data_IF_492570225555
#
_entry.id   IF_492570225555
#
_cell.length_a   1.000
_cell.length_b   1.000
_cell.length_c   1.000
_cell.angle_alpha   90.00
_cell.angle_beta   90.00
_cell.angle_gamma   90.00
#
_symmetry.space_group_name_H-M   'P 1'
#
loop_
_entity.id
_entity.type
_entity.pdbx_description
1 polymer ?
#
# COMPACT_ATOMS: atom_id res chain seq x y z
N UNK A 1 25.21 9.24 -1.12
CA UNK A 1 24.47 8.36 -0.16
C UNK A 1 22.89 8.64 -0.59
N UNK A 2 22.22 7.27 -0.52
CA UNK A 2 20.61 7.55 -0.93
C UNK A 2 20.59 7.90 0.77
N UNK A 3 18.74 8.70 0.40
CA UNK A 3 17.74 8.76 1.64
C UNK A 3 17.03 7.76 1.10
N UNK A 4 16.83 6.81 1.93
CA UNK A 4 15.68 5.88 2.48
C UNK A 4 14.91 5.81 3.77
N UNK A 5 13.88 5.97 3.39
CA UNK A 5 12.96 6.17 4.92
C UNK A 5 12.04 5.39 4.91
N UNK A 6 11.05 4.60 6.40
CA UNK A 6 10.38 3.84 5.97
C UNK A 6 9.12 3.95 5.46
N UNK A 7 8.01 3.38 4.56
CA UNK A 7 7.37 3.84 3.82
C UNK A 7 5.88 3.31 5.32
N UNK A 8 5.99 4.42 6.03
CA UNK A 8 4.93 4.73 6.53
C UNK A 8 3.37 4.15 6.40
N UNK A 9 2.83 4.67 5.12
CA UNK A 9 1.62 4.28 4.97
C UNK A 9 1.08 2.66 4.81
N UNK A 10 2.08 2.00 4.42
CA UNK A 10 2.29 0.15 4.65
C UNK A 10 1.97 -0.11 5.87
N UNK A 11 3.02 0.62 6.68
CA UNK A 11 3.10 0.02 7.94
C UNK A 11 2.16 0.47 8.72
N UNK A 12 1.32 1.24 8.44
CA UNK A 12 0.16 1.95 8.94
C UNK A 12 -0.97 0.88 8.40
N UNK A 13 -1.44 0.49 7.53
CA UNK A 13 -2.27 -0.58 7.08
C UNK A 13 -1.62 -2.06 7.37
N UNK A 14 -0.56 -2.35 7.55
CA UNK A 14 -0.09 -3.33 8.04
C UNK A 14 -0.50 -3.46 9.43
N UNK A 15 -0.34 -2.73 10.38
CA UNK A 15 -1.02 -2.50 11.69
C UNK A 15 -2.46 -2.84 11.81
N UNK A 16 -3.71 -1.86 11.25
CA UNK A 16 -4.57 -2.40 10.93
C UNK A 16 -5.14 -3.94 10.61
N UNK A 17 -4.71 -4.19 9.30
CA UNK A 17 -4.76 -5.81 9.35
C UNK A 17 -4.16 -6.90 10.55
N UNK A 18 -3.07 -6.32 11.50
CA UNK A 18 -2.81 -7.56 11.72
C UNK A 18 -3.71 -7.15 12.84
N UNK A 19 -4.30 -6.00 13.53
CA UNK A 19 -5.39 -5.96 14.86
C UNK A 19 -6.31 -6.26 14.35
N UNK A 20 -6.77 -6.71 12.98
CA UNK A 20 -7.72 -7.73 12.80
C UNK A 20 -7.20 -8.77 12.83
N UNK A 21 -6.42 -9.60 12.81
CA UNK A 21 -6.09 -10.87 12.65
C UNK A 21 -5.73 -11.30 11.51
N UNK A 22 -5.00 -10.63 10.89
CA UNK A 22 -4.66 -11.00 9.25
C UNK A 22 -2.97 -11.39 9.57
N UNK A 23 -2.69 -12.48 9.04
CA UNK A 23 -1.03 -12.56 9.05
C UNK A 23 -0.58 -11.53 7.90
N UNK A 24 0.35 -10.88 8.65
CA UNK A 24 0.73 -9.98 7.53
C UNK A 24 2.61 -9.62 7.83
N UNK A 25 3.03 -9.92 6.22
CA UNK A 25 4.62 -9.64 5.91
C UNK A 25 4.59 -8.17 4.96
N UNK A 26 5.59 -7.30 5.29
CA UNK A 26 5.90 -6.23 4.66
C UNK A 26 7.31 -6.65 4.15
N UNK A 27 7.22 -6.18 2.57
CA UNK A 27 8.41 -6.19 1.93
C UNK A 27 8.76 -4.79 1.36
N UNK A 28 9.78 -4.26 1.73
CA UNK A 28 10.13 -2.81 1.20
C UNK A 28 11.69 -3.04 0.35
N UNK A 29 11.20 -3.80 -0.80
CA UNK A 29 12.19 -4.08 -1.71
C UNK A 29 13.21 -3.10 -2.18
N UNK A 30 13.46 -1.39 -1.83
CA UNK A 30 14.18 -0.93 -2.71
C UNK A 30 14.86 -0.62 -0.63
N UNK A 31 14.67 -0.53 0.17
CA UNK A 31 15.36 -1.17 1.60
C UNK A 31 16.68 -1.96 1.89
N UNK A 32 15.65 -3.04 0.83
CA UNK A 32 16.34 -4.46 1.39
C UNK A 32 17.34 -4.92 -0.06
N UNK A 33 16.88 -3.76 -0.87
CA UNK A 33 17.81 -3.62 -2.31
C UNK A 33 17.35 -5.17 -3.31
N UNK A 34 16.49 -5.69 -3.02
CA UNK A 34 16.04 -6.94 -3.51
C UNK A 34 15.86 -6.99 -5.11
N UNK A 35 16.27 -7.96 -5.74
CA UNK A 35 15.79 -8.18 -7.25
C UNK A 35 14.67 -8.41 -7.11
N UNK A 36 14.00 -8.85 -8.39
CA UNK A 36 12.79 -9.09 -8.94
C UNK A 36 12.72 -10.70 -8.73
N UNK A 37 13.97 -11.35 -8.65
CA UNK A 37 13.76 -13.22 -8.19
C UNK A 37 13.82 -13.15 -6.59
N UNK A 38 14.56 -12.59 -5.89
CA UNK A 38 14.45 -12.36 -4.52
C UNK A 38 13.24 -12.46 -3.83
N UNK A 39 12.56 -11.18 -4.58
CA UNK A 39 11.36 -10.71 -4.49
C UNK A 39 9.62 -12.30 -4.32
N UNK A 40 10.50 -12.57 -5.44
CA UNK A 40 9.53 -13.67 -6.00
C UNK A 40 9.63 -14.88 -5.12
N UNK A 41 10.52 -15.21 -4.49
CA UNK A 41 11.01 -16.06 -3.84
C UNK A 41 10.30 -15.80 -1.99
N UNK A 42 10.51 -14.44 -1.98
CA UNK A 42 9.87 -13.65 -0.80
C UNK A 42 8.30 -14.05 -0.98
N UNK A 43 7.49 -13.67 -1.69
CA UNK A 43 6.45 -13.77 -2.28
C UNK A 43 6.37 -15.13 -2.21
N UNK A 44 6.63 -16.09 -2.70
CA UNK A 44 6.38 -17.64 -2.97
C UNK A 44 6.60 -18.24 -1.26
N UNK A 45 7.46 -18.06 -1.11
CA UNK A 45 7.54 -18.48 0.95
C UNK A 45 6.58 -18.27 1.38
N UNK A 46 6.06 -17.01 1.30
CA UNK A 46 4.91 -16.46 2.22
C UNK A 46 3.78 -17.19 2.55
N UNK A 47 3.55 -17.22 1.10
CA UNK A 47 2.37 -18.42 0.24
C UNK A 47 1.24 -16.92 0.58
N UNK A 48 0.95 -15.98 -0.28
CA UNK A 48 -0.26 -14.91 0.52
C UNK A 48 -1.59 -15.79 -0.42
N UNK A 49 -2.51 -14.79 0.40
CA UNK A 49 -3.47 -14.95 0.02
C UNK A 49 -4.17 -13.88 -1.11
N UNK A 50 -3.56 -12.59 -0.87
CA UNK A 50 -3.35 -11.65 -1.28
C UNK A 50 -2.45 -10.75 -0.77
N UNK A 51 -1.86 -9.69 -2.39
CA UNK A 51 -0.56 -9.01 -2.50
C UNK A 51 -0.76 -7.62 -2.31
N UNK A 52 -0.61 -6.45 -1.52
CA UNK A 52 -0.98 -5.41 -1.91
C UNK A 52 0.44 -4.45 -2.22
N UNK A 53 0.23 -3.87 -3.22
CA UNK A 53 1.36 -2.86 -3.76
C UNK A 53 1.31 -1.33 -4.09
N UNK A 54 2.20 -0.90 -3.32
CA UNK A 54 1.73 0.73 -3.21
C UNK A 54 2.61 0.74 -4.62
N UNK A 55 2.15 2.11 -5.41
CA UNK A 55 3.07 2.64 -6.70
C UNK A 55 3.02 4.41 -6.37
N UNK A 56 3.97 4.58 -6.94
CA UNK A 56 4.69 6.22 -7.19
C UNK A 56 4.61 6.35 -8.80
N UNK A 57 4.11 7.53 -9.46
CA UNK A 57 4.21 7.25 -10.55
C UNK A 57 5.56 7.35 -11.43
N UNK A 58 6.80 7.50 -10.61
CA UNK A 58 7.93 7.78 -11.49
C UNK A 58 8.89 6.38 -11.59
N UNK A 59 7.78 5.87 -10.94
CA UNK A 59 8.71 3.87 -10.33
C UNK A 59 7.80 3.12 -10.44
N UNK A 60 6.58 3.39 -10.96
CA UNK A 60 4.79 2.47 -11.43
C UNK A 60 5.31 0.76 -11.95
N UNK A 61 6.68 0.98 -13.02
CA UNK A 61 6.45 -0.04 -13.76
C UNK A 61 6.89 -1.36 -13.02
N UNK A 62 7.76 -0.71 -11.49
CA UNK A 62 8.53 -1.58 -11.39
C UNK A 62 7.36 -2.47 -10.20
N UNK A 63 6.07 -1.59 -10.15
CA UNK A 63 5.27 -2.38 -9.13
C UNK A 63 3.91 -3.03 -9.87
N UNK A 64 3.93 -2.54 -11.14
CA UNK A 64 3.63 -3.28 -11.85
C UNK A 64 3.78 -4.96 -12.80
N UNK A 65 5.49 -4.72 -12.36
CA UNK A 65 5.90 -5.74 -12.72
C UNK A 65 5.97 -6.61 -11.09
N UNK A 66 5.86 -5.97 -10.11
CA UNK A 66 5.57 -6.77 -8.84
C UNK A 66 4.30 -7.47 -8.84
N UNK A 67 3.01 -6.74 -9.51
CA UNK A 67 2.18 -7.48 -9.66
C UNK A 67 1.58 -8.38 -10.45
N UNK A 68 2.85 -8.50 -11.73
CA UNK A 68 2.34 -9.61 -12.58
C UNK A 68 3.35 -11.10 -11.95
N UNK A 69 4.60 -10.60 -11.09
CA UNK A 69 4.65 -11.64 -10.48
C UNK A 69 4.10 -12.40 -9.29
N UNK A 70 3.98 -11.26 -8.38
CA UNK A 70 2.61 -11.74 -7.57
C UNK A 70 1.41 -12.95 -7.61
N UNK A 71 0.82 -12.33 -9.44
CA UNK A 71 -0.24 -13.03 -9.49
C UNK A 71 0.10 -14.58 -9.77
N UNK A 72 1.28 -15.26 -9.99
CA UNK A 72 1.34 -16.39 -10.06
C UNK A 72 1.17 -17.32 -8.41
N UNK A 73 1.13 -16.44 -7.53
CA UNK A 73 1.28 -16.93 -5.97
C UNK A 73 0.12 -16.60 -5.28
N UNK A 74 -0.86 -15.12 -6.08
CA UNK A 74 -1.63 -14.99 -4.84
C UNK A 74 -2.84 -14.81 -5.61
N UNK A 75 -4.21 -14.83 -4.96
CA UNK A 75 -5.52 -14.92 -5.58
C UNK A 75 -5.99 -13.86 -5.89
N UNK A 76 -5.62 -12.15 -4.95
CA UNK A 76 -6.32 -11.02 -4.92
C UNK A 76 -4.86 -10.24 -5.07
N UNK A 77 -4.48 -9.49 -6.26
CA UNK A 77 -3.18 -8.20 -6.29
C UNK A 77 -4.18 -7.02 -6.04
N UNK A 78 -3.79 -6.38 -5.19
CA UNK A 78 -4.64 -4.88 -4.63
C UNK A 78 -3.40 -3.92 -5.21
N UNK A 79 -3.90 -3.02 -5.80
CA UNK A 79 -2.72 -2.02 -5.68
C UNK A 79 -3.56 -0.50 -4.93
N UNK A 80 -2.71 0.35 -4.67
CA UNK A 80 -2.79 1.54 -3.73
C UNK A 80 -1.66 2.64 -4.18
N UNK A 81 -1.48 3.67 -3.40
CA UNK A 81 -0.68 4.53 -3.28
C UNK A 81 -0.90 5.65 -4.32
N UNK A 82 -0.18 6.61 -4.50
CA UNK A 82 -0.24 8.12 -4.83
C UNK A 82 -0.33 7.71 -6.42
N UNK A 83 0.37 7.06 -7.03
CA UNK A 83 -0.04 6.40 -8.89
C UNK A 83 -1.96 5.91 -8.95
N UNK A 84 -2.02 4.93 -7.77
CA UNK A 84 -3.66 4.92 -7.94
C UNK A 84 -4.74 6.15 -8.12
N UNK A 85 -4.19 6.87 -6.56
CA UNK A 85 -5.23 8.52 -6.38
C UNK A 85 -5.23 9.17 -8.22
N UNK A 86 -4.24 9.42 -8.79
CA UNK A 86 -4.46 9.82 -10.01
C UNK A 86 -4.56 9.09 -11.17
N UNK A 87 -4.53 8.08 -11.21
CA UNK A 87 -4.10 7.15 -11.98
C UNK A 87 -5.74 6.56 -12.50
N UNK A 88 -6.66 6.13 -11.25
CA UNK A 88 -7.60 5.48 -11.15
C UNK A 88 -7.99 4.47 -11.52
N UNK A 89 -9.08 4.04 -12.60
CA UNK A 89 -9.28 3.10 -13.18
C UNK A 89 -8.14 2.70 -14.47
N UNK A 90 -7.63 3.87 -14.91
CA UNK A 90 -6.63 2.85 -15.66
C UNK A 90 -5.38 2.44 -15.23
N UNK A 91 -5.35 2.05 -14.26
CA UNK A 91 -4.31 0.82 -13.62
C UNK A 91 -4.15 -0.35 -14.34
N UNK A 92 -5.61 -0.85 -14.30
CA UNK A 92 -6.25 -1.96 -15.36
C UNK A 92 -6.18 -2.29 -16.56
N UNK A 93 -5.59 -1.18 -17.31
CA UNK A 93 -5.61 -1.32 -18.74
C UNK A 93 -3.60 -1.22 -18.26
N UNK A 94 -3.30 -0.74 -17.56
CA UNK A 94 -1.74 -0.54 -17.36
C UNK A 94 -1.60 -2.02 -16.72
N UNK A 95 -1.71 -2.21 -15.99
CA UNK A 95 -1.52 -3.71 -15.62
C UNK A 95 -2.90 -4.81 -15.62
N UNK A 96 -3.21 -5.11 -16.39
CA UNK A 96 -4.17 -6.58 -16.26
C UNK A 96 -4.30 -7.67 -15.08
N UNK A 97 -3.19 -7.35 -14.12
CA UNK A 97 -3.21 -8.45 -12.99
C UNK A 97 -3.81 -7.99 -11.67
N UNK A 98 -3.79 -6.55 -11.68
CA UNK A 98 -4.51 -5.95 -10.87
C UNK A 98 -5.86 -6.26 -10.63
N UNK A 99 -6.37 -6.70 -9.49
CA UNK A 99 -7.59 -6.94 -9.69
C UNK A 99 -8.86 -5.35 -8.65
N UNK A 100 -7.73 -5.33 -7.70
CA UNK A 100 -8.58 -3.82 -7.31
C UNK A 100 -7.92 -3.17 -6.74
N UNK A 101 -7.98 -1.60 -6.58
CA UNK A 101 -7.01 -0.70 -6.68
C UNK A 101 -8.50 0.09 -5.22
N UNK A 102 -7.18 0.59 -4.74
CA UNK A 102 -7.52 1.64 -2.96
C UNK A 102 -7.42 3.14 -3.18
N UNK A 103 -8.23 4.09 -3.49
CA UNK A 103 -7.83 5.10 -3.94
C UNK A 103 -7.80 5.82 -2.45
N UNK A 104 -7.04 6.85 -2.18
CA UNK A 104 -7.45 7.93 -0.95
C UNK A 104 -6.23 7.31 0.31
N UNK A 105 -7.05 7.58 1.57
CA UNK A 105 -6.60 6.79 2.88
C UNK A 105 -6.84 5.71 2.63
N UNK A 106 -6.27 4.69 2.98
CA UNK A 106 -6.29 2.96 2.62
C UNK A 106 -6.54 2.68 4.43
N UNK A 107 -6.58 3.03 5.49
CA UNK A 107 -6.76 2.32 6.83
C UNK A 107 -8.23 2.10 6.59
N UNK A 108 -8.84 2.34 6.10
CA UNK A 108 -10.58 1.86 6.55
C UNK A 108 -10.93 1.21 5.57
N UNK A 109 -10.66 1.36 4.18
CA UNK A 109 -10.85 0.77 2.72
C UNK A 109 -10.11 -0.30 2.85
N UNK A 110 -9.32 -0.50 2.71
CA UNK A 110 -8.30 -1.76 2.02
C UNK A 110 -8.55 -2.77 3.15
N UNK A 111 -8.51 -2.75 4.99
CA UNK A 111 -9.10 -4.06 5.66
C UNK A 111 -10.31 -4.20 4.90
N UNK A 112 -11.57 -3.47 5.27
CA UNK A 112 -13.19 -3.72 4.59
C UNK A 112 -12.95 -4.03 3.08
N UNK A 113 -12.20 -4.29 2.47
CA UNK A 113 -11.99 -4.91 1.18
C UNK A 113 -11.28 -6.39 1.28
N UNK A 114 -9.75 -6.16 2.40
CA UNK A 114 -9.42 -7.83 2.67
C UNK A 114 -10.82 -8.54 3.20
N UNK A 115 -11.49 -8.22 4.20
CA UNK A 115 -12.70 -8.79 4.99
C UNK A 115 -13.71 -9.65 4.32
N UNK A 116 -14.25 -8.75 2.78
CA UNK A 116 -14.92 -9.15 2.12
C UNK A 116 -14.63 -9.58 1.22
N UNK A 117 -13.50 -9.85 0.77
CA UNK A 117 -12.76 -11.01 -0.26
C UNK A 117 -12.62 -12.26 0.66
N UNK A 118 -12.00 -12.44 1.82
CA UNK A 118 -11.89 -13.38 2.72
C UNK A 118 -13.38 -14.47 3.13
N UNK A 119 -14.18 -12.94 3.23
CA UNK A 119 -15.84 -13.64 3.60
C UNK A 119 -16.60 -13.44 1.93
N UNK A 120 -16.04 -13.37 1.05
CA UNK A 120 -16.46 -14.28 -0.15
C UNK A 120 -18.53 -13.02 -0.40
N UNK A 121 -18.23 -11.46 0.26
CA UNK A 121 -18.94 -10.44 0.20
C UNK A 121 -18.94 -9.74 -0.85
N UNK A 122 -20.00 -8.87 -0.95
CA UNK A 122 -20.18 -7.25 -1.65
C UNK A 122 -19.11 -6.41 -1.78
N UNK A 123 -18.42 -6.07 -2.36
CA UNK A 123 -17.49 -5.08 -2.32
C UNK A 123 -17.59 -3.47 -3.10
N UNK A 124 -18.64 -3.81 -3.75
CA UNK A 124 -19.20 -2.57 -4.51
C UNK A 124 -19.77 -1.21 -4.03
N UNK A 125 -19.91 -1.49 -2.55
CA UNK A 125 -19.77 -0.32 -1.13
C UNK A 125 -19.07 -0.14 -0.56
N UNK A 126 -17.90 -0.97 -0.77
CA UNK A 126 -17.00 -0.52 -0.19
C UNK A 126 -15.90 0.81 -0.61
N UNK A 127 -15.84 2.12 0.64
CA UNK A 127 -15.23 3.16 -0.16
C UNK A 127 -13.95 3.25 -0.04
N UNK A 128 -14.00 4.05 -1.50
CA UNK A 128 -12.27 3.96 -2.40
C UNK A 128 -11.77 2.66 -3.16
N UNK A 129 -12.76 1.59 -3.18
CA UNK A 129 -12.28 0.36 -3.58
C UNK A 129 -12.88 0.80 -5.16
N UNK A 130 -12.04 0.53 -5.93
CA UNK A 130 -12.17 0.31 -7.66
C UNK A 130 -12.15 -0.92 -7.87
N UNK A 131 -13.17 -1.14 -9.11
CA UNK A 131 -12.72 -2.60 -9.66
C UNK A 131 -13.22 -2.48 -11.00
N UNK A 132 -12.45 -3.41 -12.41
CA UNK A 132 -12.58 -2.79 -14.02
C UNK A 132 -14.17 -2.57 -14.29
N UNK A 133 -15.05 -2.81 -13.04
CA UNK A 133 -16.67 -2.87 -13.42
C UNK A 133 -17.04 -1.84 -12.85
N UNK A 134 -16.59 -1.43 -11.60
CA UNK A 134 -17.35 -0.10 -11.02
C UNK A 134 -16.04 0.56 -9.99
N UNK A 135 -16.04 2.10 -9.94
CA UNK A 135 -15.38 2.74 -8.68
C UNK A 135 -16.30 3.69 -8.10
N UNK A 136 -15.95 3.84 -6.47
CA UNK A 136 -17.03 3.71 -5.68
C UNK A 136 -16.00 4.78 -4.87
N UNK A 137 -17.00 5.82 -4.46
CA UNK A 137 -16.35 7.29 -4.05
C UNK A 137 -14.87 7.08 -3.25
N UNK A 138 -13.60 7.98 -2.80
CA UNK A 138 -12.98 7.98 -2.16
C UNK A 138 -13.55 7.58 -0.69
N UNK A 139 -13.05 7.10 0.26
CA UNK A 139 -12.86 7.06 1.20
C UNK A 139 -12.94 8.13 2.18
N UNK A 140 -13.87 8.35 3.25
CA UNK A 140 -13.94 9.99 3.77
C UNK A 140 -12.16 9.78 4.56
N UNK A 141 -12.20 11.09 4.80
CA UNK A 141 -10.96 11.14 5.52
C UNK A 141 -10.91 10.79 7.33
N UNK A 142 -9.96 9.87 7.87
CA UNK A 142 -10.36 9.88 9.05
C UNK A 142 -9.98 11.16 9.70
N UNK A 143 -10.99 11.18 10.68
CA UNK A 143 -11.22 12.82 11.49
C UNK A 143 -10.50 12.45 12.83
N UNK A 144 -10.73 11.59 13.36
CA UNK A 144 -9.83 10.63 14.63
C UNK A 144 -8.72 10.09 14.23
N UNK A 145 -7.59 10.68 14.46
CA UNK A 145 -6.01 9.88 14.00
C UNK A 145 -6.00 8.75 15.34
N UNK A 146 -6.25 9.30 16.31
CA UNK A 146 -5.75 8.33 17.25
C UNK A 146 -6.59 7.02 17.33
N UNK A 147 -7.37 6.99 16.89
CA UNK A 147 -8.13 5.65 16.36
C UNK A 147 -7.15 4.31 15.66
N UNK A 148 -6.21 4.70 14.45
CA UNK A 148 -5.51 4.51 14.10
C UNK A 148 -4.36 3.72 15.01
N UNK A 149 -4.51 2.50 14.93
CA UNK A 149 -2.72 1.61 15.49
C UNK A 149 -1.91 2.74 14.74
N UNK A 150 -0.27 2.32 15.94
CA UNK A 150 1.13 2.89 15.58
C UNK A 150 1.16 2.13 14.52
N UNK A 151 1.88 2.14 13.69
CA UNK A 151 2.67 1.70 12.01
C UNK A 151 3.34 0.67 12.88
N UNK A 152 3.07 -0.63 12.24
CA UNK A 152 3.67 -1.96 12.37
C UNK A 152 5.27 -1.80 11.76
N UNK A 153 6.21 -1.30 12.86
CA UNK A 153 7.39 -1.00 12.24
C UNK A 153 8.26 -2.12 12.98
N UNK A 154 7.82 -3.58 13.95
CA UNK A 154 8.08 -4.81 13.68
C UNK A 154 8.38 -5.21 12.42
N UNK A 155 7.57 -5.29 11.01
CA UNK A 155 7.39 -5.85 9.98
C UNK A 155 8.48 -4.87 9.15
N UNK A 156 9.18 -3.90 9.55
CA UNK A 156 9.88 -3.34 8.48
C UNK A 156 11.77 -3.50 8.82
N UNK A 157 12.56 -3.15 7.93
CA UNK A 157 14.04 -3.37 8.08
C UNK A 157 14.71 -2.31 8.57
N UNK A 158 14.08 -1.92 9.75
CA UNK A 158 14.29 -0.68 10.39
C UNK A 158 16.42 -0.54 10.42
N UNK A 159 16.48 -1.43 10.46
CA UNK A 159 18.80 -1.34 10.38
C UNK A 159 18.90 -1.05 8.99
N UNK A 160 17.76 -0.62 8.11
CA UNK A 160 18.11 -0.38 6.52
C UNK A 160 17.78 1.24 5.99
N UNK A 161 16.81 1.79 7.03
CA UNK A 161 17.13 3.07 6.58
C UNK A 161 17.78 4.13 7.29
N UNK A 162 17.87 5.34 6.49
CA UNK A 162 19.25 6.00 6.64
C UNK A 162 19.05 7.41 5.81
N UNK A 163 19.75 8.21 6.79
CA UNK A 163 19.08 9.59 6.34
C UNK A 163 20.51 10.54 6.38
N UNK A 164 20.57 11.35 5.49
CA UNK A 164 22.00 12.34 5.18
C UNK A 164 22.30 12.86 6.31
N UNK A 165 21.49 13.30 7.14
CA UNK A 165 21.65 14.22 8.19
C UNK A 165 21.79 13.47 9.43
N UNK A 166 21.92 12.16 9.16
CA UNK A 166 21.94 11.24 10.72
C UNK A 166 22.59 10.21 10.54
N UNK A 167 24.20 9.96 11.36
CA UNK A 167 24.53 8.82 11.36
C UNK A 167 24.20 7.77 12.12
N UNK A 168 22.76 7.92 12.71
CA UNK A 168 22.13 6.45 13.53
C UNK A 168 20.79 5.99 12.92
N UNK A 169 20.09 5.21 13.69
CA UNK A 169 18.86 4.53 13.01
C UNK A 169 17.95 5.97 12.44
N UNK A 170 17.21 5.82 11.34
CA UNK A 170 16.08 6.92 11.40
C UNK A 170 14.88 6.26 11.41
N UNK A 171 13.85 7.24 11.58
CA UNK A 171 12.47 6.86 12.02
C UNK A 171 11.72 7.90 11.17
N UNK A 172 10.40 7.60 10.84
CA UNK A 172 9.45 8.87 10.44
C UNK A 172 8.67 9.09 11.02
N UNK A 173 7.35 9.94 11.20
CA UNK A 173 6.30 9.70 11.91
C UNK A 173 4.96 11.12 11.27
N UNK A 174 4.35 10.74 11.34
CA UNK A 174 3.12 11.72 10.93
C UNK A 174 2.56 12.59 12.39
N UNK A 175 2.91 14.01 12.33
CA UNK A 175 1.96 14.53 13.36
C UNK A 175 0.81 15.18 13.50
N UNK A 176 0.15 15.37 12.17
CA UNK A 176 -0.88 15.76 11.10
C UNK A 176 -1.25 14.76 9.90
N UNK A 177 -2.61 15.12 8.82
CA UNK A 177 -2.34 14.87 8.03
C UNK A 177 -3.45 15.67 7.08
N UNK A 178 -3.60 15.75 5.82
CA UNK A 178 -4.09 17.18 5.55
C UNK A 178 -3.20 18.16 5.05
N UNK A 179 -3.71 18.93 3.80
CA UNK A 179 -3.11 20.31 3.77
C UNK A 179 -4.58 21.15 3.78
N UNK A 180 -4.66 22.10 4.33
CA UNK A 180 -6.02 23.28 4.01
C UNK A 180 -5.95 23.87 2.65
N UNK A 181 -4.70 23.89 2.07
CA UNK A 181 -4.31 24.40 1.07
C UNK A 181 -4.79 24.08 -0.58
N UNK A 182 -5.03 24.79 -1.37
CA UNK A 182 -5.54 24.54 -3.13
C UNK A 182 -4.44 24.64 -3.85
N UNK A 183 -3.19 24.39 -3.80
CA UNK A 183 -2.38 24.75 -4.80
C UNK A 183 -2.72 24.08 -5.93
N UNK A 184 -2.67 24.60 -7.53
CA UNK A 184 -2.97 24.16 -8.57
C UNK A 184 -1.76 22.89 -9.06
N UNK A 185 -0.67 22.93 -8.58
CA UNK A 185 0.24 22.20 -8.84
C UNK A 185 0.54 20.80 -7.84
N UNK A 186 -1.00 20.75 -6.86
CA UNK A 186 -0.35 20.07 -5.78
C UNK A 186 -1.70 18.70 -5.53
N UNK A 187 -1.23 17.62 -6.21
CA UNK A 187 -2.23 16.50 -5.46
C UNK A 187 -2.76 16.16 -4.59
N UNK A 188 -3.31 16.32 -3.72
CA UNK A 188 -3.91 16.58 -2.49
C UNK A 188 -4.67 15.18 -1.99
N UNK A 189 -3.80 13.90 -2.53
CA UNK A 189 -4.67 12.83 -2.57
C UNK A 189 -4.06 12.38 -0.47
#
# INVERSE_FOLDING_TARGET
EDIIVPPLGIAYLAAVLERKGHKVCVVDAFAEMLDFNFLEERIKSFSPDAVAITGMTPVIDNAYRTANIARKYARHIIMGGPHVSVAGSKVFEQCPDVDYAVQGEGEISFPLLVEALERNKDITNVPGVIARDFSNPPSPLIGELDSIPFPARHLLPNERYRYILSSGKVTTMFTSRGCPYHCVFCDKA
#
